data_IF_608573270275
#
_entry.id   IF_608573270275
#
_cell.length_a   1.000
_cell.length_b   1.000
_cell.length_c   1.000
_cell.angle_alpha   90.00
_cell.angle_beta   90.00
_cell.angle_gamma   90.00
#
_symmetry.space_group_name_H-M   'P 1'
#
loop_
_entity.id
_entity.type
_entity.pdbx_description
1 polymer ?
#
# COMPACT_ATOMS: atom_id res chain seq x y z
N UNK A 1 -3.25 19.35 0.73
CA UNK A 1 -3.25 19.03 -1.24
C UNK A 1 -1.57 18.47 -0.63
N UNK A 2 -1.51 17.09 -1.35
CA UNK A 2 -0.08 16.30 -0.98
C UNK A 2 -0.18 16.73 -2.23
N UNK A 3 1.27 16.89 -3.29
CA UNK A 3 1.83 17.07 -4.49
C UNK A 3 3.33 16.22 -4.87
N UNK A 4 3.70 16.05 -5.99
CA UNK A 4 4.70 15.24 -6.60
C UNK A 4 5.83 15.00 -5.95
N UNK A 5 6.03 15.77 -4.98
CA UNK A 5 7.13 16.57 -4.53
C UNK A 5 7.21 16.22 -3.01
N UNK A 6 5.93 15.69 -2.33
CA UNK A 6 5.76 15.01 -0.80
C UNK A 6 5.95 13.47 -0.89
N UNK A 7 7.00 13.22 0.35
CA UNK A 7 7.98 12.60 0.67
C UNK A 7 6.82 10.68 0.42
N UNK A 8 7.44 9.82 -0.11
CA UNK A 8 6.68 9.02 -0.83
C UNK A 8 7.35 7.40 -0.76
N UNK A 9 6.39 6.67 -0.45
CA UNK A 9 6.73 4.82 -0.69
C UNK A 9 6.77 4.73 -2.31
N UNK A 10 7.64 4.45 -3.23
CA UNK A 10 7.66 3.45 -4.21
C UNK A 10 6.38 2.35 -4.54
N UNK A 11 6.22 1.76 -5.30
CA UNK A 11 5.43 0.95 -5.44
C UNK A 11 6.09 -0.42 -4.50
N UNK A 12 7.45 -1.04 -5.01
CA UNK A 12 8.61 -1.64 -4.53
C UNK A 12 9.02 -1.29 -3.20
N UNK A 13 8.40 -0.45 -2.85
CA UNK A 13 8.74 -0.04 -0.80
C UNK A 13 7.59 -0.61 -0.44
N UNK A 14 6.24 0.30 -0.79
CA UNK A 14 4.98 -0.67 -0.66
C UNK A 14 4.71 -2.23 -0.59
N UNK A 15 5.17 -2.81 -1.96
CA UNK A 15 4.95 -4.15 -1.64
C UNK A 15 5.66 -5.05 -0.73
N UNK A 16 7.24 -4.22 -0.24
CA UNK A 16 7.50 -4.66 0.58
C UNK A 16 7.71 -4.94 1.74
N UNK A 17 6.66 -3.56 2.52
CA UNK A 17 6.02 -3.19 3.73
C UNK A 17 5.00 -4.55 3.75
N UNK A 18 4.06 -4.58 2.87
CA UNK A 18 3.12 -5.37 2.66
C UNK A 18 3.23 -7.14 3.33
N UNK A 19 4.78 -7.09 2.51
CA UNK A 19 5.83 -8.64 2.83
C UNK A 19 6.08 -8.95 4.15
N UNK A 20 6.98 -7.59 4.37
CA UNK A 20 7.47 -7.87 6.08
C UNK A 20 6.18 -7.80 7.45
N UNK A 21 5.21 -7.62 7.07
CA UNK A 21 4.25 -7.41 7.94
C UNK A 21 3.48 -8.41 8.33
N UNK A 22 4.09 -8.33 9.58
CA UNK A 22 3.54 -10.01 10.56
C UNK A 22 2.07 -10.07 10.06
N UNK A 23 1.47 -8.50 10.60
CA UNK A 23 -0.18 -8.77 10.53
C UNK A 23 -0.93 -7.90 9.88
N UNK A 24 -1.76 -7.92 8.63
CA UNK A 24 -2.10 -7.40 7.70
C UNK A 24 -3.22 -6.28 8.18
N UNK A 25 -2.75 -5.67 8.95
CA UNK A 25 -3.51 -4.80 10.14
C UNK A 25 -3.00 -3.10 9.51
N UNK A 26 -3.59 -2.23 10.16
CA UNK A 26 -3.00 -0.80 9.96
C UNK A 26 -1.49 -0.71 10.65
N UNK A 27 -1.84 -1.04 11.84
CA UNK A 27 -0.61 -0.99 12.67
C UNK A 27 0.82 -1.83 12.72
N UNK A 28 0.39 -2.67 12.11
CA UNK A 28 1.01 -3.73 11.63
C UNK A 28 2.66 -3.21 10.24
N UNK A 29 0.97 -2.56 9.28
CA UNK A 29 2.02 -2.31 8.37
C UNK A 29 2.54 -1.10 8.74
N UNK A 30 2.46 0.01 9.47
CA UNK A 30 2.98 0.96 9.97
C UNK A 30 4.62 0.75 10.99
N UNK A 31 4.22 -0.91 11.95
CA UNK A 31 5.35 -1.60 12.24
C UNK A 31 6.25 -1.87 11.18
N UNK A 32 6.06 -2.43 10.35
CA UNK A 32 6.78 -2.58 8.96
C UNK A 32 7.37 -2.15 8.58
N UNK A 33 6.61 -0.82 8.14
CA UNK A 33 7.10 0.49 7.46
C UNK A 33 8.08 0.87 8.12
N UNK A 34 7.78 0.88 9.61
CA UNK A 34 9.18 1.58 10.19
C UNK A 34 10.57 0.88 10.63
N UNK A 35 10.24 -0.27 10.26
CA UNK A 35 10.84 -1.41 10.56
C UNK A 35 12.79 -1.48 9.30
N UNK A 36 11.55 -1.67 8.38
CA UNK A 36 12.14 -1.14 6.84
C UNK A 36 12.90 0.06 6.65
N UNK A 37 12.28 1.39 6.81
CA UNK A 37 12.59 2.76 6.37
C UNK A 37 12.73 3.32 7.58
N UNK A 38 13.49 3.26 8.25
CA UNK A 38 13.25 3.99 9.99
C UNK A 38 13.59 5.27 9.79
N UNK A 39 14.30 5.87 8.73
CA UNK A 39 14.91 6.91 8.19
C UNK A 39 14.16 8.14 7.65
N UNK A 40 12.76 7.46 7.15
CA UNK A 40 11.40 7.93 6.17
C UNK A 40 10.41 8.68 6.82
N UNK A 41 10.46 9.31 8.16
CA UNK A 41 9.70 9.47 9.14
C UNK A 41 8.19 10.15 8.21
N UNK A 42 8.37 11.71 7.15
CA UNK A 42 7.78 12.26 6.45
C UNK A 42 6.70 10.91 5.60
N UNK A 43 7.87 10.36 4.58
CA UNK A 43 6.84 9.16 3.82
C UNK A 43 5.70 8.17 5.03
N UNK A 44 6.08 7.94 5.67
CA UNK A 44 5.65 7.57 7.04
C UNK A 44 4.06 8.46 7.60
N UNK A 45 4.21 9.39 7.36
CA UNK A 45 2.93 10.05 7.63
C UNK A 45 1.51 10.40 6.76
N UNK A 46 2.37 9.90 5.48
CA UNK A 46 1.99 9.25 4.05
C UNK A 46 1.32 8.57 3.18
N UNK A 47 1.49 7.10 4.39
CA UNK A 47 1.32 5.98 4.11
C UNK A 47 -0.09 5.75 4.44
N UNK A 48 -1.20 4.99 4.35
CA UNK A 48 -2.10 4.56 4.40
C UNK A 48 -2.80 3.39 3.95
N UNK A 49 -3.74 3.12 4.77
CA UNK A 49 -4.15 1.68 4.55
C UNK A 49 -5.59 1.70 4.30
N UNK A 50 -6.26 1.12 3.76
CA UNK A 50 -7.79 1.86 3.06
C UNK A 50 -8.47 0.43 2.91
N UNK A 51 -9.40 -0.33 3.64
CA UNK A 51 -10.44 -1.45 3.46
C UNK A 51 -11.03 -1.15 2.05
N UNK A 52 -11.62 -2.15 1.20
CA UNK A 52 -11.76 -2.00 0.17
C UNK A 52 -11.65 -1.05 -1.04
N UNK A 53 -10.45 0.02 -0.62
CA UNK A 53 -9.91 0.59 -2.01
C UNK A 53 -11.37 1.49 -2.37
N UNK A 54 -10.70 2.29 -2.93
CA UNK A 54 -11.91 3.29 -3.78
C UNK A 54 -12.18 3.07 -5.38
N UNK A 55 -11.83 2.18 -5.55
CA UNK A 55 -12.01 1.11 -6.71
C UNK A 55 -11.68 0.29 -7.24
N UNK A 56 -12.05 -0.49 -8.22
CA UNK A 56 -12.10 -2.08 -8.80
C UNK A 56 -10.74 -1.92 -9.49
N UNK A 57 -9.95 -3.13 -9.31
CA UNK A 57 -8.53 -3.23 -10.13
C UNK A 57 -8.85 -4.04 -11.38
N UNK A 58 -8.15 -4.31 -12.55
CA UNK A 58 -8.17 -5.23 -13.15
C UNK A 58 -7.63 -6.23 -12.91
N UNK A 59 -8.29 -7.63 -12.67
CA UNK A 59 -7.51 -9.14 -12.68
C UNK A 59 -6.50 -9.63 -13.89
N UNK A 60 -5.95 -10.55 -13.39
CA UNK A 60 -5.17 -11.51 -14.65
C UNK A 60 -5.91 -11.88 -15.71
N UNK A 61 -7.51 -12.48 -14.94
CA UNK A 61 -8.46 -13.29 -16.18
C UNK A 61 -9.67 -12.13 -16.76
N UNK A 62 -8.66 -10.96 -16.53
CA UNK A 62 -9.24 -9.84 -17.24
C UNK A 62 -11.07 -8.93 -16.54
N UNK A 63 -11.47 -9.92 -15.60
CA UNK A 63 -12.62 -9.05 -14.58
C UNK A 63 -11.73 -7.86 -13.59
N UNK A 64 -12.90 -6.95 -13.22
CA UNK A 64 -12.73 -5.98 -12.12
C UNK A 64 -12.98 -6.20 -10.91
N UNK A 65 -12.30 -6.50 -9.71
CA UNK A 65 -12.74 -7.06 -8.59
C UNK A 65 -12.17 -5.79 -8.02
N UNK A 66 -12.98 -5.70 -6.33
CA UNK A 66 -12.54 -4.53 -5.71
C UNK A 66 -11.18 -5.26 -4.69
N UNK A 67 -10.43 -4.62 -4.43
CA UNK A 67 -9.14 -5.02 -3.34
C UNK A 67 -10.27 -5.35 -1.97
N UNK A 68 -9.61 -6.26 -1.12
CA UNK A 68 -9.70 -6.62 0.13
C UNK A 68 -9.23 -5.15 0.49
N UNK A 69 -8.00 -5.00 0.67
CA UNK A 69 -7.18 -3.53 1.12
C UNK A 69 -6.28 -2.82 0.52
N UNK A 70 -6.12 -1.26 0.53
CA UNK A 70 -5.09 -0.61 -0.52
C UNK A 70 -4.06 -0.53 0.50
N UNK A 71 -3.51 0.10 0.27
CA UNK A 71 -1.75 0.14 0.57
C UNK A 71 -1.54 1.35 -0.27
N UNK A 72 -1.37 2.65 0.33
CA UNK A 72 -1.26 4.11 -0.49
C UNK A 72 -0.02 4.70 0.18
N UNK A 73 0.93 5.38 -0.74
CA UNK A 73 1.67 6.79 -0.19
C UNK A 73 1.49 7.75 -1.70
N UNK A 74 0.94 8.87 -1.69
CA UNK A 74 0.28 9.47 -2.62
C UNK A 74 1.77 9.44 -3.61
N UNK A 75 1.66 9.76 -4.52
CA UNK A 75 0.67 9.46 -5.38
C UNK A 75 0.33 7.77 -6.06
N UNK A 76 1.26 6.72 -5.15
CA UNK A 76 1.61 5.67 -4.89
C UNK A 76 0.27 4.34 -4.39
N UNK A 77 -0.34 3.63 -5.38
CA UNK A 77 -1.36 2.61 -4.94
C UNK A 77 -1.05 1.00 -5.14
N UNK A 78 -0.96 0.33 -4.19
CA UNK A 78 -0.86 -1.27 -4.32
C UNK A 78 -2.45 -1.78 -3.92
N UNK A 79 -2.59 -2.15 -4.29
CA UNK A 79 -4.04 -3.02 -4.43
C UNK A 79 -3.47 -4.33 -3.59
N UNK A 80 -4.44 -5.13 -2.65
CA UNK A 80 -4.36 -6.46 -2.09
C UNK A 80 -5.66 -6.96 -2.60
N UNK A 81 -5.88 -7.81 -2.85
CA UNK A 81 -6.75 -8.36 -3.18
C UNK A 81 -6.77 -9.83 -2.24
N UNK A 82 -7.95 -10.25 -2.18
CA UNK A 82 -8.27 -11.49 -1.08
C UNK A 82 -7.67 -12.34 -1.06
N UNK A 83 -7.26 -13.01 -2.17
CA UNK A 83 -6.14 -13.98 -1.90
C UNK A 83 -4.69 -13.51 -1.50
N UNK A 84 -4.58 -12.46 -1.56
CA UNK A 84 -2.78 -12.00 -1.02
C UNK A 84 -2.47 -11.19 -2.63
N UNK A 85 -2.99 -11.77 -3.67
CA UNK A 85 -2.35 -10.63 -5.02
C UNK A 85 -1.95 -9.68 -4.90
N UNK A 86 -0.87 -8.91 -5.38
CA UNK A 86 -0.64 -7.27 -5.25
C UNK A 86 -0.86 -6.98 -6.41
N UNK A 87 -1.59 -5.75 -6.59
CA UNK A 87 -2.03 -4.90 -8.43
C UNK A 87 -1.15 -3.52 -7.87
N UNK A 88 -0.58 -3.50 -8.89
CA UNK A 88 -0.08 -1.93 -9.10
C UNK A 88 -1.06 -0.75 -9.80
N UNK A 89 -1.27 0.43 -9.46
CA UNK A 89 -1.59 1.46 -10.72
C UNK A 89 -0.28 2.43 -11.10
#
# INVERSE_FOLDING_TARGET
>A
MMNKDTPHFSPQELRAIYAAAAEKTKDGMSAAARALYPAREDALKTLYWLPGGGRAFRCSDGSCSKPAFTLQSWPVEVAVMEDGTLLDY
#
